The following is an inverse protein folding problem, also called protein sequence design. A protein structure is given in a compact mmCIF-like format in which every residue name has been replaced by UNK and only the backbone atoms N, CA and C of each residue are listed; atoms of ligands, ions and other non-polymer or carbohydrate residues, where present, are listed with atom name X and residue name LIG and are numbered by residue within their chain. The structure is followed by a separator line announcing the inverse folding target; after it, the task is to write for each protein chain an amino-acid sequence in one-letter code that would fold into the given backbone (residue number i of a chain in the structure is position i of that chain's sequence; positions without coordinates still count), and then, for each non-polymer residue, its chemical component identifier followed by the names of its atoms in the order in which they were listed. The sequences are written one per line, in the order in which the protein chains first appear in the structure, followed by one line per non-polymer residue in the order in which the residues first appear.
data_IF_530911373684
#
_entry.id   IF_530911373684
#
_cell.length_a   1.000
_cell.length_b   1.000
_cell.length_c   1.000
_cell.angle_alpha   90.00
_cell.angle_beta   90.00
_cell.angle_gamma   90.00
#
_symmetry.space_group_name_H-M   'P 1'
#
loop_
_entity.id
_entity.type
_entity.pdbx_description
1 polymer ?
#
# COMPACT_ATOMS: atom_id res chain seq x y z
N UNK A 1 -10.41 23.67 -1.94
CA UNK A 1 -9.30 23.37 -1.97
C UNK A 1 -9.39 21.48 -1.69
N UNK A 2 -8.47 21.17 -1.69
CA UNK A 2 -8.18 19.51 -1.93
C UNK A 2 -7.59 19.24 -0.51
N UNK A 3 -7.67 18.40 0.04
CA UNK A 3 -6.99 18.28 1.21
C UNK A 3 -5.63 17.41 0.79
N UNK A 4 -4.76 18.62 1.58
CA UNK A 4 -3.32 18.06 1.11
C UNK A 4 -2.83 16.55 0.98
N UNK A 5 -3.58 15.38 2.39
CA UNK A 5 -3.30 14.32 2.46
C UNK A 5 -4.06 13.48 1.11
N UNK A 6 -5.16 14.01 0.44
CA UNK A 6 -5.92 13.25 -0.68
C UNK A 6 -4.54 13.39 -2.00
N UNK A 7 -4.34 14.75 -2.30
CA UNK A 7 -2.81 15.18 -3.07
C UNK A 7 -1.78 14.06 -2.95
N UNK A 8 -1.17 13.81 -1.76
CA UNK A 8 0.01 13.41 -1.35
C UNK A 8 -0.29 11.88 -1.15
N UNK A 9 -1.23 11.29 -1.03
CA UNK A 9 -1.81 9.83 -1.34
C UNK A 9 -1.85 9.61 -3.07
N UNK A 10 -2.69 10.57 -3.50
CA UNK A 10 -2.02 9.95 -5.06
C UNK A 10 -1.04 10.15 -5.71
N UNK A 11 -0.09 11.23 -5.41
CA UNK A 11 1.39 11.37 -5.89
C UNK A 11 1.59 9.60 -5.58
N UNK A 12 2.09 9.62 -4.05
CA UNK A 12 2.72 8.46 -3.81
C UNK A 12 2.73 7.38 -4.35
N UNK A 13 0.94 7.07 -4.68
CA UNK A 13 0.64 5.55 -5.61
C UNK A 13 1.31 6.01 -6.88
N UNK A 14 0.89 7.16 -7.65
CA UNK A 14 1.75 7.03 -8.82
C UNK A 14 3.07 6.87 -9.33
N UNK A 15 3.92 7.52 -7.89
CA UNK A 15 5.13 7.33 -8.06
C UNK A 15 5.34 6.08 -7.56
N UNK A 16 5.05 5.15 -6.79
CA UNK A 16 4.69 3.33 -6.81
C UNK A 16 4.92 2.73 -8.06
N UNK A 17 3.82 3.14 -8.35
CA UNK A 17 3.66 2.33 -10.11
C UNK A 17 4.48 2.57 -11.10
N UNK A 18 5.19 4.29 -11.26
CA UNK A 18 6.50 4.64 -11.90
C UNK A 18 6.89 3.61 -12.05
N UNK A 19 7.82 3.92 -10.51
CA UNK A 19 8.50 2.52 -10.03
C UNK A 19 8.61 1.27 -9.97
N UNK A 20 7.36 0.64 -10.23
CA UNK A 20 7.08 -0.90 -10.61
C UNK A 20 7.81 -0.98 -12.00
N UNK A 21 7.13 0.33 -13.02
CA UNK A 21 7.53 0.21 -14.59
C UNK A 21 8.73 0.13 -14.77
N UNK A 22 9.35 0.89 -14.22
CA UNK A 22 10.74 1.30 -14.18
C UNK A 22 11.72 -0.23 -13.51
N UNK A 23 11.13 -1.04 -12.86
CA UNK A 23 11.68 -2.11 -12.66
C UNK A 23 11.59 -3.12 -13.80
N UNK A 24 10.43 -3.40 -14.51
CA UNK A 24 10.08 -4.09 -14.95
C UNK A 24 10.95 -3.76 -16.66
N UNK A 25 11.10 -2.46 -16.70
CA UNK A 25 11.68 -2.64 -17.91
C UNK A 25 13.58 -2.38 -17.57
N UNK A 26 13.92 -2.54 -16.68
CA UNK A 26 15.32 -2.90 -16.03
C UNK A 26 15.12 -4.73 -16.17
N UNK A 27 14.06 -5.54 -15.99
CA UNK A 27 14.41 -6.80 -16.04
C UNK A 27 14.69 -7.29 -14.28
N UNK A 28 13.99 -6.17 -13.71
CA UNK A 28 14.28 -6.74 -12.28
C UNK A 28 12.90 -7.13 -11.67
N UNK A 29 12.53 -7.66 -10.41
CA UNK A 29 11.29 -8.38 -9.62
C UNK A 29 10.44 -6.89 -9.70
N UNK A 30 9.34 -6.74 -9.89
CA UNK A 30 8.39 -5.07 -9.98
C UNK A 30 7.00 -5.96 -9.28
N UNK A 31 7.14 -6.68 -8.95
CA UNK A 31 4.88 -6.93 -8.68
C UNK A 31 4.43 -6.36 -7.41
N UNK A 32 3.90 -5.55 -7.56
CA UNK A 32 3.27 -4.66 -6.52
C UNK A 32 2.54 -5.46 -5.68
N UNK A 33 2.28 -5.81 -4.02
CA UNK A 33 1.32 -6.48 -3.47
C UNK A 33 0.60 -5.59 -2.57
N UNK A 34 -0.60 -5.31 -2.42
CA UNK A 34 -1.41 -4.25 -1.63
C UNK A 34 -2.07 -5.36 -0.85
N UNK A 35 -1.64 -5.38 1.03
CA UNK A 35 -2.45 -5.87 1.92
C UNK A 35 -3.62 -5.26 2.64
N UNK A 36 -4.33 -5.51 3.18
CA UNK A 36 -5.69 -4.65 3.39
C UNK A 36 -6.06 -4.99 4.75
N UNK A 37 -5.84 -4.53 6.10
CA UNK A 37 -6.49 -5.20 7.18
C UNK A 37 -7.14 -3.68 8.10
N UNK A 38 -8.99 -4.32 7.95
CA UNK A 38 -9.84 -3.29 9.03
C UNK A 38 -8.77 -2.62 10.14
N UNK A 39 -9.04 -1.48 10.60
CA UNK A 39 -8.55 -0.64 11.59
C UNK A 39 -8.53 -1.36 12.78
N UNK A 40 -9.76 -1.57 13.09
CA UNK A 40 -10.62 -1.95 14.73
C UNK A 40 -9.17 -3.40 14.32
N UNK A 41 -9.07 -4.38 14.05
CA UNK A 41 -8.28 -5.57 13.65
C UNK A 41 -7.04 -4.82 13.89
N UNK A 42 -6.72 -4.02 13.51
CA UNK A 42 -5.41 -3.40 13.40
C UNK A 42 -4.68 -3.35 14.44
N UNK A 43 -5.70 -2.61 15.77
CA UNK A 43 -5.58 -1.94 16.84
C UNK A 43 -5.42 -3.51 17.86
N UNK A 44 -6.15 -4.20 17.71
CA UNK A 44 -6.00 -5.24 18.89
C UNK A 44 -4.75 -6.17 18.85
N UNK A 45 -3.24 -5.66 18.98
CA UNK A 45 -2.21 -5.99 18.54
C UNK A 45 -1.91 -7.01 19.01
N UNK A 46 -2.90 -7.70 20.11
CA UNK A 46 -2.68 -9.63 20.86
C UNK A 46 -3.79 -9.79 20.98
N UNK A 47 -4.58 -9.80 20.16
CA UNK A 47 -5.72 -10.40 20.48
C UNK A 47 -6.28 -12.02 19.17
N UNK A 48 -6.29 -12.61 20.26
CA UNK A 48 -7.04 -13.79 18.91
C UNK A 48 -8.29 -13.43 18.48
N UNK A 49 -8.48 -13.09 17.68
CA UNK A 49 -9.85 -12.72 16.67
C UNK A 49 -10.51 -14.25 16.17
N UNK A 50 -12.15 -14.29 15.71
CA UNK A 50 -12.15 -15.03 14.61
C UNK A 50 -11.45 -15.08 13.11
N UNK A 51 -10.76 -14.12 13.03
CA UNK A 51 -10.14 -13.94 11.54
C UNK A 51 -8.78 -15.42 11.68
N UNK A 52 -8.41 -15.66 12.97
CA UNK A 52 -7.30 -16.00 13.29
C UNK A 52 -6.29 -15.58 14.37
N UNK A 53 -4.88 -16.11 14.62
CA UNK A 53 -3.92 -15.29 14.93
C UNK A 53 -3.03 -14.19 14.06
N UNK A 54 -3.14 -13.08 14.35
CA UNK A 54 -2.52 -11.77 13.28
C UNK A 54 -1.22 -11.91 13.79
N UNK A 55 -0.08 -12.59 13.20
CA UNK A 55 1.29 -12.15 13.31
C UNK A 55 1.59 -10.76 13.23
N UNK A 56 1.06 -10.03 13.77
CA UNK A 56 1.77 -8.40 13.67
C UNK A 56 3.04 -7.77 13.63
N UNK A 57 4.11 -8.55 13.69
CA UNK A 57 5.45 -8.42 13.22
C UNK A 57 5.62 -8.68 11.78
N UNK A 58 4.84 -8.80 10.60
CA UNK A 58 4.55 -8.58 9.28
C UNK A 58 3.97 -7.69 9.13
N UNK A 59 4.25 -6.83 8.20
CA UNK A 59 3.84 -5.75 7.42
C UNK A 59 2.42 -5.79 6.68
N UNK A 60 2.77 -7.02 6.14
CA UNK A 60 1.11 -7.16 5.63
C UNK A 60 0.54 -8.19 6.41
N UNK A 61 -0.45 -6.98 6.89
CA UNK A 61 -1.61 -8.05 7.96
C UNK A 61 -2.79 -8.33 6.79
N UNK A 62 -3.02 -9.59 7.01
CA UNK A 62 -4.28 -10.52 6.26
C UNK A 62 -4.16 -10.64 4.59
N UNK A 63 -5.25 -10.40 4.25
CA UNK A 63 -4.89 -11.09 2.52
C UNK A 63 -4.45 -9.52 1.96
N UNK A 64 -3.03 -10.31 1.12
CA UNK A 64 -2.68 -9.81 0.01
C UNK A 64 -2.66 -10.60 -1.01
N UNK A 65 -3.14 -9.14 -1.78
CA UNK A 65 -3.49 -9.19 -3.59
C UNK A 65 -2.81 -8.28 -4.55
N UNK A 66 -2.10 -9.11 -5.25
CA UNK A 66 -0.97 -8.54 -6.00
C UNK A 66 -1.91 -7.62 -7.31
N UNK A 67 -1.18 -6.55 -7.20
CA UNK A 67 -1.78 -5.27 -7.53
C UNK A 67 -1.39 -5.13 -9.50
N UNK A 68 -2.59 -5.17 -10.13
CA UNK A 68 -2.42 -4.79 -11.75
C UNK A 68 -1.94 -3.46 -11.99
N UNK A 69 -2.96 -2.28 -11.31
CA UNK A 69 -2.88 -1.08 -11.79
C UNK A 69 -4.20 -0.49 -11.14
N UNK A 70 -3.71 0.90 -10.70
CA UNK A 70 -5.19 1.87 -10.01
C UNK A 70 -5.32 2.82 -10.64
N UNK A 71 -6.51 3.55 -10.48
CA UNK A 71 -7.35 4.45 -11.35
C UNK A 71 -7.15 5.45 -10.53
N UNK A 72 -6.92 6.68 -11.04
CA UNK A 72 -7.67 8.04 -10.01
C UNK A 72 -8.60 9.08 -10.87
N UNK A 73 -9.30 9.08 -9.66
CA UNK A 73 -10.52 10.09 -10.12
C UNK A 73 -10.33 11.25 -9.90
N UNK A 74 -9.73 12.86 -10.73
CA UNK A 74 -9.68 13.73 -10.41
C UNK A 74 -11.13 14.79 -9.54
N UNK A 75 -12.29 14.22 -10.08
CA UNK A 75 -13.19 14.80 -9.23
C UNK A 75 -13.78 14.44 -8.33
N UNK A 76 -13.58 13.07 -8.52
CA UNK A 76 -14.03 11.99 -6.87
C UNK A 76 -13.11 12.59 -5.87
N UNK A 77 -11.29 12.82 -6.40
CA UNK A 77 -10.27 12.39 -5.49
C UNK A 77 -10.20 10.84 -5.11
N UNK A 78 -10.64 9.73 -5.86
CA UNK A 78 -10.44 8.77 -5.48
C UNK A 78 -9.55 7.36 -6.04
N UNK A 79 -9.01 6.90 -5.74
CA UNK A 79 -8.24 5.73 -6.15
C UNK A 79 -8.71 4.62 -5.92
N UNK A 80 -8.69 3.88 -7.13
CA UNK A 80 -9.50 2.10 -7.31
C UNK A 80 -8.10 1.72 -7.65
N UNK A 81 -8.14 0.35 -6.98
CA UNK A 81 -7.19 -0.56 -7.17
C UNK A 81 -7.50 -1.36 -7.87
N UNK A 82 -6.55 -2.51 -9.25
CA UNK A 82 -6.86 -3.45 -9.56
C UNK A 82 -6.27 -4.57 -9.37
N UNK A 83 -7.22 -6.43 -9.41
CA UNK A 83 -6.37 -6.64 -9.47
C UNK A 83 -5.66 -7.36 -10.50
N UNK A 84 -5.40 -9.17 -10.43
CA UNK A 84 -4.88 -9.66 -11.45
C UNK A 84 -5.69 -9.78 -12.89
N UNK A 85 -7.43 -9.30 -12.17
CA UNK A 85 -8.60 -9.76 -13.46
C UNK A 85 -9.05 -9.04 -13.74
N UNK A 86 -8.56 -7.74 -13.39
CA UNK A 86 -8.95 -6.19 -13.45
C UNK A 86 -10.37 -5.95 -12.48
N UNK A 87 -10.16 -7.01 -11.22
CA UNK A 87 -11.43 -6.07 -10.72
C UNK A 87 -11.14 -5.14 -9.63
N UNK A 88 -11.95 -4.65 -9.51
CA UNK A 88 -11.58 -3.37 -8.72
C UNK A 88 -12.01 -4.07 -7.03
N UNK A 89 -10.64 -4.27 -6.22
CA UNK A 89 -11.05 -4.99 -5.17
C UNK A 89 -10.70 -4.00 -3.56
N UNK A 90 -10.02 -2.71 -3.97
CA UNK A 90 -9.79 -2.08 -2.82
C UNK A 90 -10.20 -0.46 -3.69
N UNK A 91 -10.85 0.58 -2.74
CA UNK A 91 -11.02 2.53 -2.83
C UNK A 91 -10.67 2.89 -1.87
N UNK A 92 -10.40 4.49 -2.18
CA UNK A 92 -10.19 5.34 -1.11
C UNK A 92 -10.46 6.59 -2.11
N UNK A 93 -11.61 7.00 -0.92
CA UNK A 93 -12.02 8.44 -1.54
C UNK A 93 -12.00 9.29 -0.69
N UNK A 94 -12.09 10.49 -1.23
CA UNK A 94 -11.22 11.27 -0.58
C UNK A 94 -11.70 11.63 0.93
N UNK A 95 -10.86 12.25 1.60
CA UNK A 95 -10.62 12.78 2.94
C UNK A 95 -10.50 11.07 3.80
N UNK A 96 -10.51 10.08 3.22
CA UNK A 96 -10.21 8.65 4.13
C UNK A 96 -9.22 8.63 4.60
N UNK A 97 -7.87 8.87 3.80
CA UNK A 97 -7.18 9.09 4.27
C UNK A 97 -6.33 10.18 5.20
N UNK A 98 -5.84 9.01 6.38
CA UNK A 98 -5.99 9.76 7.73
C UNK A 98 -3.76 10.07 8.29
N UNK A 99 -3.62 8.59 7.73
CA UNK A 99 -1.95 8.83 8.02
C UNK A 99 -1.45 8.52 6.77
N UNK A 100 -0.48 8.71 6.39
CA UNK A 100 0.57 7.92 4.98
C UNK A 100 1.80 8.02 5.60
N UNK A 101 2.35 7.03 5.56
CA UNK A 101 4.06 6.63 5.76
C UNK A 101 4.48 5.74 4.57
N UNK A 102 5.69 5.97 4.18
CA UNK A 102 6.15 5.98 3.07
C UNK A 102 7.51 5.29 3.47
N UNK A 103 8.38 4.53 3.15
CA UNK A 103 10.16 4.68 2.97
C UNK A 103 10.52 4.09 1.64
N UNK A 104 11.47 5.19 1.24
CA UNK A 104 12.83 5.29 0.20
C UNK A 104 13.20 3.66 0.14
N UNK A 105 14.05 3.47 -1.06
CA UNK A 105 14.58 2.59 -1.44
C UNK A 105 15.92 3.36 -2.62
N UNK A 106 17.39 3.14 -2.43
CA UNK A 106 17.64 3.69 -3.74
C UNK A 106 18.24 2.44 -4.75
N UNK A 107 17.50 3.06 -6.18
CA UNK A 107 17.01 2.72 -7.54
C UNK A 107 18.37 3.39 -8.06
N UNK A 108 19.57 3.13 -8.26
CA UNK A 108 20.65 3.44 -9.46
C UNK A 108 20.57 4.84 -8.90
N UNK A 109 20.91 5.02 -7.52
CA UNK A 109 21.63 6.02 -6.62
C UNK A 109 20.20 7.33 -6.61
N UNK A 110 19.34 7.01 -7.06
CA UNK A 110 17.96 7.72 -6.82
C UNK A 110 16.89 7.46 -5.65
N UNK A 111 16.55 8.06 -4.62
CA UNK A 111 15.93 7.50 -3.95
C UNK A 111 13.89 7.46 -4.75
N UNK A 112 13.91 6.09 -4.07
CA UNK A 112 12.53 6.05 -4.94
C UNK A 112 11.34 5.35 -3.55
N UNK A 113 10.00 5.24 -3.87
CA UNK A 113 9.22 4.88 -2.94
C UNK A 113 9.52 3.22 -2.95
N UNK A 114 9.72 2.44 -1.77
CA UNK A 114 9.78 1.25 -1.86
C UNK A 114 8.31 0.68 -1.29
N UNK A 115 8.08 1.18 -0.35
CA UNK A 115 6.62 0.64 0.07
C UNK A 115 5.65 2.46 1.00
N UNK A 116 4.67 1.98 0.90
CA UNK A 116 3.57 2.96 1.05
C UNK A 116 2.19 2.22 1.97
N UNK A 117 2.09 2.62 3.25
CA UNK A 117 1.19 2.61 4.25
C UNK A 117 0.38 3.56 3.82
N UNK A 118 -1.14 3.20 4.09
CA UNK A 118 -2.05 4.73 3.99
C UNK A 118 -2.69 3.98 5.14
N UNK A 119 -3.18 4.69 6.38
CA UNK A 119 -4.13 4.70 7.03
C UNK A 119 -5.66 5.24 7.11
N UNK A 120 -6.84 4.76 6.64
CA UNK A 120 -8.27 5.44 6.45
C UNK A 120 -8.82 5.49 8.08
N UNK A 121 -9.92 5.79 8.17
CA UNK A 121 -10.50 5.39 9.42
C UNK A 121 -11.11 4.42 9.61
N UNK A 122 -11.28 3.81 8.46
CA UNK A 122 -11.79 2.19 8.40
C UNK A 122 -10.95 1.05 8.46
N UNK A 123 -9.22 1.14 7.72
CA UNK A 123 -8.81 0.19 7.34
C UNK A 123 -7.43 0.77 7.28
N UNK A 124 -6.26 -0.23 7.16
CA UNK A 124 -4.99 0.25 7.01
C UNK A 124 -4.60 -0.54 5.29
N UNK A 125 -3.68 -0.44 4.21
CA UNK A 125 -3.52 -0.44 3.49
C UNK A 125 -2.07 -0.53 3.48
N UNK A 126 -1.33 -1.29 3.16
CA UNK A 126 0.05 -1.37 2.58
C UNK A 126 0.51 -2.04 1.38
N UNK A 127 0.98 -1.14 0.83
CA UNK A 127 1.55 -1.35 -0.84
C UNK A 127 3.31 -1.80 -1.00
N UNK A 128 3.66 -3.12 -1.52
CA UNK A 128 5.15 -3.11 -1.52
C UNK A 128 5.60 -4.23 -2.78
N UNK A 129 7.01 -3.80 -3.33
CA UNK A 129 7.60 -4.72 -4.25
C UNK A 129 7.73 -5.91 -3.56
N UNK A 130 7.56 -6.55 -2.06
CA UNK A 130 7.82 -8.24 -1.74
C UNK A 130 6.87 -8.29 -0.56
N UNK A 131 6.42 -9.30 -0.83
CA UNK A 131 5.79 -10.03 0.41
C UNK A 131 6.67 -10.11 1.48
N UNK A 132 6.94 -9.13 2.42
CA UNK A 132 8.16 -9.20 3.59
C UNK A 132 7.54 -8.98 4.69
N UNK A 133 7.98 -9.97 5.89
CA UNK A 133 8.23 -9.11 6.98
C UNK A 133 9.11 -7.80 7.28
N UNK A 134 8.29 -6.83 7.72
CA UNK A 134 9.56 -5.65 7.63
C UNK A 134 10.64 -5.99 8.84
N UNK A 135 12.03 -5.66 8.44
CA UNK A 135 13.24 -6.55 8.72
C UNK A 135 12.85 -6.13 10.18
N UNK A 136 13.12 -7.39 11.17
CA UNK A 136 13.57 -7.26 11.80
C UNK A 136 15.34 -7.23 11.80
N UNK A 137 15.79 -5.56 12.27
CA UNK A 137 16.92 -4.96 11.82
C UNK A 137 18.01 -6.23 11.85
N UNK A 138 18.99 -6.58 11.37
CA UNK A 138 20.18 -7.27 11.57
C UNK A 138 20.59 -7.10 12.98
N UNK A 139 21.04 -7.99 13.51
CA UNK A 139 22.10 -8.47 13.83
C UNK A 139 22.08 -9.74 14.10
#
# INVERSE_FOLDING_TARGET
MLPIRSVNVTHDVMEILHVAQILEEKNRPCTLYLSIVPLAVYRQHTEQTALGFFQWPLIHQGRCIRLRSAAICHFTHSISFFDEEENIFYHIKNGEPFLIRKNTFLLDNEEKIGFLEIITRKERGFLSFSLSRWPLRFT
#
